data_IF_127656822473
#
_entry.id   IF_127656822473
#
_cell.length_a   1.000
_cell.length_b   1.000
_cell.length_c   1.000
_cell.angle_alpha   90.00
_cell.angle_beta   90.00
_cell.angle_gamma   90.00
#
_symmetry.space_group_name_H-M   'P 1'
#
loop_
_entity.id
_entity.type
_entity.pdbx_description
1 polymer ?
#
# COMPACT_ATOMS: atom_id res chain seq x y z
N UNK A 1 -5.43 -2.93 5.94
CA UNK A 1 -5.80 -4.96 6.02
C UNK A 1 -5.35 -5.16 4.64
N UNK A 2 -5.25 -6.19 4.39
CA UNK A 2 -5.29 -6.77 2.98
C UNK A 2 -6.15 -7.73 2.71
N UNK A 3 -6.86 -7.34 1.70
CA UNK A 3 -7.95 -8.42 1.29
C UNK A 3 -7.99 -9.06 -0.10
N UNK A 4 -8.98 -9.53 -0.79
CA UNK A 4 -8.69 -10.03 -1.82
C UNK A 4 -8.21 -9.88 -3.32
N UNK A 5 -8.46 -8.36 -2.82
CA UNK A 5 -8.31 -7.01 -3.67
C UNK A 5 -7.67 -6.40 -3.94
N UNK A 6 -6.97 -5.78 -2.59
CA UNK A 6 -6.09 -4.87 -2.22
C UNK A 6 -6.24 -4.68 -0.93
N UNK A 7 -5.93 -3.22 -0.48
CA UNK A 7 -5.19 -2.90 1.18
C UNK A 7 -6.91 -1.58 1.04
N UNK A 8 -7.52 -2.32 2.37
CA UNK A 8 -8.80 -0.98 2.81
C UNK A 8 -8.67 -0.55 4.21
N UNK A 9 -9.15 0.07 4.56
CA UNK A 9 -9.48 1.04 6.36
C UNK A 9 -9.23 1.91 6.36
N UNK A 10 -10.32 2.43 7.25
CA UNK A 10 -10.20 3.94 7.29
C UNK A 10 -8.88 4.36 7.51
N UNK A 11 -8.72 5.75 7.10
CA UNK A 11 -7.62 6.83 7.00
C UNK A 11 -7.48 7.21 8.30
N UNK A 12 -5.85 7.32 8.01
CA UNK A 12 -5.80 7.51 9.85
C UNK A 12 -5.79 6.77 11.14
N UNK A 13 -6.68 5.76 10.86
CA UNK A 13 -6.34 4.70 12.14
C UNK A 13 -5.51 3.45 11.54
N UNK A 14 -6.74 2.38 10.57
CA UNK A 14 -5.87 1.18 9.77
C UNK A 14 -5.05 1.71 8.48
N UNK A 15 -5.18 2.70 7.87
CA UNK A 15 -4.96 3.15 6.65
C UNK A 15 -4.27 4.50 7.10
N UNK A 16 -2.71 4.09 7.60
CA UNK A 16 -1.89 5.71 7.88
C UNK A 16 -0.96 5.61 6.84
N UNK A 17 0.01 6.65 7.27
CA UNK A 17 0.92 6.57 5.69
C UNK A 17 2.08 6.06 6.38
N UNK A 18 2.89 5.38 6.92
CA UNK A 18 3.03 4.56 7.63
C UNK A 18 3.07 3.14 6.64
N UNK A 19 1.91 2.86 6.24
CA UNK A 19 1.46 1.52 5.92
C UNK A 19 1.39 2.13 4.30
N UNK A 20 1.00 2.93 3.88
CA UNK A 20 1.45 3.56 2.34
C UNK A 20 2.90 3.65 2.36
N UNK A 21 3.55 3.74 2.90
CA UNK A 21 5.10 3.85 2.64
C UNK A 21 5.62 2.18 2.35
N UNK A 22 5.45 1.41 3.49
CA UNK A 22 5.56 0.12 3.52
C UNK A 22 5.16 -1.01 2.23
N UNK A 23 3.74 -0.38 2.48
CA UNK A 23 3.18 -0.85 0.72
C UNK A 23 4.16 -0.32 -0.60
N UNK A 24 4.01 0.80 -0.43
CA UNK A 24 5.28 0.98 -1.82
C UNK A 24 6.51 0.53 -1.81
N UNK A 25 6.96 0.58 -0.83
CA UNK A 25 8.30 -0.31 -0.57
C UNK A 25 8.07 -1.43 -0.93
N UNK A 26 7.19 -2.30 -0.89
CA UNK A 26 7.19 -4.08 -0.84
C UNK A 26 6.34 -4.10 -2.15
N UNK A 27 5.54 -2.74 -2.92
CA UNK A 27 5.24 -3.41 -4.71
C UNK A 27 6.89 -3.23 -4.86
N UNK A 28 7.80 -1.81 -4.64
CA UNK A 28 8.99 -1.44 -5.34
C UNK A 28 9.95 -2.86 -5.38
N UNK A 29 10.03 -3.92 -4.77
CA UNK A 29 10.54 -4.92 -4.26
C UNK A 29 10.66 -5.83 -5.72
N UNK A 30 9.07 -5.27 -6.19
CA UNK A 30 8.94 -6.61 -7.30
C UNK A 30 9.06 -6.04 -8.28
N UNK A 31 9.75 -4.56 -8.52
CA UNK A 31 9.24 -4.17 -9.92
C UNK A 31 9.66 -2.84 -10.14
N UNK A 32 10.51 -2.51 -11.10
CA UNK A 32 11.62 -1.75 -11.52
C UNK A 32 10.41 0.05 -11.69
N UNK A 33 9.24 -0.19 -12.34
CA UNK A 33 7.97 0.90 -12.49
C UNK A 33 7.26 0.34 -12.24
N UNK A 34 6.10 1.48 -11.50
CA UNK A 34 4.64 1.62 -11.26
C UNK A 34 4.62 3.11 -11.65
N UNK A 35 3.21 2.63 -11.76
CA UNK A 35 1.93 3.73 -12.17
C UNK A 35 1.01 4.11 -10.82
N UNK A 36 1.01 5.19 -10.10
CA UNK A 36 0.28 5.50 -9.28
C UNK A 36 -1.32 5.74 -9.88
N UNK A 37 -2.22 5.80 -9.12
CA UNK A 37 -3.41 6.52 -9.47
C UNK A 37 -4.29 6.78 -8.00
#
# INVERSE_FOLDING_TARGET
>A
MFGTSGIRGRVGESVTAAVALDVGRAVGTETDRVVVG
#
